data_IF_283130814662
#
_entry.id   IF_283130814662
#
_cell.length_a   1.000
_cell.length_b   1.000
_cell.length_c   1.000
_cell.angle_alpha   90.00
_cell.angle_beta   90.00
_cell.angle_gamma   90.00
#
_symmetry.space_group_name_H-M   'P 1'
#
loop_
_entity.id
_entity.type
_entity.pdbx_description
1 polymer ?
#
# COMPACT_ATOMS: atom_id res chain seq x y z
N UNK A 1 14.77 -14.44 0.97
CA UNK A 1 14.96 -13.96 2.21
C UNK A 1 14.48 -12.29 1.34
N UNK A 2 14.09 -11.42 2.29
CA UNK A 2 13.71 -10.35 1.78
C UNK A 2 15.04 -9.36 1.90
N UNK A 3 15.34 -8.48 1.05
CA UNK A 3 16.09 -7.34 0.55
C UNK A 3 15.79 -6.10 0.36
N UNK A 4 17.02 -5.43 0.81
CA UNK A 4 16.54 -3.93 0.88
C UNK A 4 16.75 -3.32 -0.50
N UNK A 5 15.98 -2.56 -1.27
CA UNK A 5 15.95 -2.11 -2.72
C UNK A 5 14.36 -3.22 -3.32
N UNK A 6 14.07 -4.00 -2.77
CA UNK A 6 13.19 -5.57 -3.35
C UNK A 6 11.53 -4.53 -3.46
N UNK A 7 11.17 -4.82 -4.96
CA UNK A 7 9.71 -3.97 -4.71
C UNK A 7 9.15 -3.75 -5.79
N UNK A 8 7.30 -3.65 -6.03
CA UNK A 8 6.39 -4.65 -6.46
C UNK A 8 5.85 -3.13 -6.91
N UNK A 9 5.21 -2.53 -8.19
CA UNK A 9 3.84 -2.28 -8.61
C UNK A 9 2.78 -2.73 -8.95
N UNK A 10 2.00 -1.96 -8.12
CA UNK A 10 0.41 -2.11 -8.24
C UNK A 10 -0.69 -1.29 -8.70
N UNK A 11 -1.35 -1.65 -9.38
CA UNK A 11 -2.12 -0.91 -10.12
C UNK A 11 -3.34 -0.96 -10.23
N UNK A 12 -4.33 0.58 -10.39
CA UNK A 12 -5.70 0.78 -10.44
C UNK A 12 -6.36 1.73 -11.66
N UNK A 13 -7.64 0.97 -11.87
CA UNK A 13 -7.93 2.36 -12.94
C UNK A 13 -9.06 2.74 -11.87
N UNK A 14 -9.43 4.22 -11.80
CA UNK A 14 -10.43 4.93 -10.52
C UNK A 14 -11.56 4.81 -11.44
N UNK A 15 -12.47 3.95 -10.07
CA UNK A 15 -14.14 3.86 -10.65
C UNK A 15 -14.52 4.42 -10.05
N UNK A 16 -16.01 4.79 -9.25
CA UNK A 16 -16.73 5.73 -8.73
C UNK A 16 -16.91 5.17 -7.35
N UNK A 17 -16.39 3.61 -7.03
CA UNK A 17 -16.81 3.20 -5.77
C UNK A 17 -15.10 3.52 -4.92
N UNK A 18 -14.38 4.22 -5.75
CA UNK A 18 -13.29 4.64 -5.16
C UNK A 18 -12.89 6.43 -4.77
N UNK A 19 -13.81 6.67 -4.91
CA UNK A 19 -14.04 8.48 -4.88
C UNK A 19 -14.42 8.42 -3.48
N UNK A 20 -13.40 9.57 -2.98
CA UNK A 20 -13.45 10.63 -2.25
C UNK A 20 -15.01 10.32 -1.12
N UNK A 21 -16.07 10.79 -2.32
CA UNK A 21 -17.53 10.58 -1.34
C UNK A 21 -18.10 9.69 -1.73
N UNK A 22 -17.43 8.85 -2.13
CA UNK A 22 -18.10 7.34 -1.74
C UNK A 22 -17.39 6.44 -0.91
N UNK A 23 -16.14 6.90 -0.34
CA UNK A 23 -15.45 6.15 0.20
C UNK A 23 -15.82 7.02 1.74
N UNK A 24 -16.30 8.23 1.47
CA UNK A 24 -16.51 8.97 3.12
C UNK A 24 -15.47 10.28 3.23
N UNK A 25 -14.78 10.10 2.74
CA UNK A 25 -13.62 10.44 3.08
C UNK A 25 -13.29 11.91 2.35
N UNK A 26 -14.16 12.43 1.73
CA UNK A 26 -14.50 13.77 1.15
C UNK A 26 -15.74 13.87 0.60
N UNK A 27 -15.99 15.00 -0.28
CA UNK A 27 -17.31 15.31 -0.71
C UNK A 27 -17.16 15.58 -2.28
N UNK A 28 -15.81 14.98 -2.95
CA UNK A 28 -15.54 15.13 -4.21
C UNK A 28 -15.19 13.87 -5.15
N UNK A 29 -15.80 13.53 -6.38
CA UNK A 29 -15.73 12.48 -6.90
C UNK A 29 -14.24 12.31 -7.40
N UNK A 30 -13.11 12.38 -6.52
CA UNK A 30 -11.96 12.38 -6.93
C UNK A 30 -11.10 11.16 -6.24
N UNK A 31 -10.02 10.35 -6.70
CA UNK A 31 -9.76 9.61 -6.18
C UNK A 31 -9.21 9.57 -4.41
N UNK A 32 -10.21 8.87 -3.68
CA UNK A 32 -10.20 8.89 -2.33
C UNK A 32 -8.68 8.66 -1.44
N UNK A 33 -8.04 9.39 -0.88
CA UNK A 33 -6.54 9.33 -0.20
C UNK A 33 -6.70 8.00 0.48
N UNK A 34 -7.72 7.11 1.12
CA UNK A 34 -7.62 5.64 1.58
C UNK A 34 -7.49 4.74 0.61
N UNK A 35 -7.86 5.20 -0.75
CA UNK A 35 -8.05 4.24 -1.73
C UNK A 35 -6.55 4.48 -2.35
N UNK A 36 -5.41 5.39 -2.59
CA UNK A 36 -4.14 5.65 -2.93
C UNK A 36 -3.55 4.73 -2.21
N UNK A 37 -3.97 5.00 -0.48
CA UNK A 37 -2.90 4.27 0.46
C UNK A 37 -2.94 2.90 0.47
N UNK A 38 -4.11 2.49 0.46
CA UNK A 38 -4.34 1.02 0.49
C UNK A 38 -3.72 0.45 -0.64
N UNK A 39 -3.76 0.90 -2.20
CA UNK A 39 -3.05 0.53 -3.56
C UNK A 39 -1.36 0.73 -2.48
N UNK A 40 -0.76 1.56 -2.09
CA UNK A 40 0.76 1.63 -1.73
C UNK A 40 0.67 0.52 -0.83
N UNK A 41 -0.37 0.24 0.53
CA UNK A 41 -0.17 -1.30 1.27
C UNK A 41 0.27 -2.27 0.00
N UNK A 42 -0.90 -2.48 -0.65
CA UNK A 42 -1.34 -3.72 -1.70
C UNK A 42 0.14 -3.96 -2.49
N UNK A 43 1.06 -2.76 -2.96
CA UNK A 43 2.12 -2.79 -3.76
C UNK A 43 3.58 -3.64 -2.45
N UNK A 44 3.09 -2.91 -1.21
CA UNK A 44 4.14 -3.57 -0.24
C UNK A 44 4.25 -4.97 -0.02
N UNK A 45 2.72 -5.19 0.37
CA UNK A 45 2.26 -6.78 0.82
C UNK A 45 3.07 -7.28 -0.43
N UNK A 46 2.78 -6.96 -1.50
CA UNK A 46 3.13 -8.27 -2.90
C UNK A 46 4.68 -7.83 -3.41
N UNK A 47 5.20 -7.19 -2.77
CA UNK A 47 6.89 -6.91 -2.55
C UNK A 47 7.88 -8.43 -1.55
N UNK A 48 7.03 -8.48 -0.78
CA UNK A 48 8.06 -9.68 -0.02
C UNK A 48 6.83 -10.54 0.21
N UNK A 49 5.59 -10.66 -0.70
CA UNK A 49 4.75 -12.17 -0.19
C UNK A 49 5.82 -13.66 -0.45
N UNK A 50 6.60 -13.45 -1.65
CA UNK A 50 7.12 -14.84 -2.50
C UNK A 50 8.36 -15.27 -1.40
N UNK A 51 9.14 -14.12 -0.41
CA UNK A 51 10.10 -14.22 0.40
C UNK A 51 9.48 -14.50 2.27
N UNK A 52 8.50 -14.79 2.52
CA UNK A 52 8.04 -15.34 3.44
C UNK A 52 7.79 -16.49 3.70
N UNK A 53 8.27 -17.38 5.01
CA UNK A 53 7.65 -18.61 5.42
C UNK A 53 6.82 -19.23 5.28
N UNK A 54 6.35 -20.43 5.34
CA UNK A 54 5.07 -20.67 4.97
C UNK A 54 4.11 -21.03 5.91
N UNK A 55 3.24 -20.21 5.92
CA UNK A 55 1.83 -20.05 6.83
C UNK A 55 1.79 -18.32 7.31
N UNK A 56 3.18 -17.61 7.05
CA UNK A 56 3.28 -16.60 7.24
C UNK A 56 2.78 -15.44 6.73
N UNK A 57 2.19 -14.31 6.40
CA UNK A 57 1.89 -12.93 5.38
C UNK A 57 2.20 -12.21 6.62
N UNK A 58 2.04 -10.49 5.94
CA UNK A 58 2.52 -9.47 6.33
C UNK A 58 1.79 -8.74 6.81
N UNK A 59 1.03 -7.84 7.77
CA UNK A 59 0.07 -6.83 8.47
C UNK A 59 0.65 -5.41 8.29
N UNK A 60 0.00 -4.41 8.22
CA UNK A 60 0.39 -3.19 8.27
C UNK A 60 0.23 -2.71 9.70
N UNK A 61 1.38 -2.05 9.83
CA UNK A 61 1.20 -1.00 11.62
C UNK A 61 1.54 0.33 11.05
N UNK A 62 2.10 0.94 10.56
CA UNK A 62 2.33 2.04 10.70
C UNK A 62 1.85 2.24 8.92
N UNK A 63 1.21 4.21 8.46
CA UNK A 63 1.40 4.17 7.25
C UNK A 63 1.24 6.21 6.85
N UNK A 64 1.84 6.67 6.38
CA UNK A 64 2.29 8.38 6.28
C UNK A 64 2.30 8.77 4.43
N UNK A 65 1.59 9.27 4.41
CA UNK A 65 1.35 9.48 3.08
C UNK A 65 1.06 10.81 2.89
N UNK A 66 1.62 11.98 1.68
CA UNK A 66 1.18 13.11 1.17
C UNK A 66 0.25 12.42 -0.29
N UNK A 67 -0.73 12.85 -0.56
CA UNK A 67 -2.02 13.23 -1.55
C UNK A 67 -1.44 14.73 -2.27
N UNK A 68 -0.46 14.40 -3.26
CA UNK A 68 0.05 15.51 -3.40
C UNK A 68 -1.22 16.02 -4.83
N UNK A 69 -1.74 15.55 -5.40
CA UNK A 69 -2.52 15.70 -6.48
C UNK A 69 -3.78 14.74 -7.13
N UNK A 70 -5.16 15.61 -6.96
CA UNK A 70 -5.84 14.78 -7.63
C UNK A 70 -5.49 13.98 -8.76
N UNK A 71 -6.76 12.97 -8.76
CA UNK A 71 -6.94 12.12 -9.92
C UNK A 71 -8.71 11.72 -10.13
N UNK A 72 -9.15 11.82 -11.11
CA UNK A 72 -10.48 11.48 -11.62
C UNK A 72 -10.78 10.00 -11.93
N UNK A 73 -11.94 9.45 -12.19
CA UNK A 73 -12.91 8.70 -12.79
C UNK A 73 -12.07 8.26 -14.07
N UNK A 74 -11.41 6.65 -14.53
CA UNK A 74 -10.70 6.76 -15.12
C UNK A 74 -9.16 6.64 -15.63
N UNK A 75 -8.59 7.57 -14.39
CA UNK A 75 -7.27 7.93 -14.76
C UNK A 75 -6.78 6.42 -14.00
N UNK A 76 -6.05 6.03 -14.65
CA UNK A 76 -4.48 4.58 -14.36
C UNK A 76 -3.65 5.82 -13.03
N UNK A 77 -3.69 4.51 -12.13
CA UNK A 77 -3.10 5.04 -11.00
C UNK A 77 -2.41 3.64 -10.48
N UNK A 78 -1.15 4.20 -10.49
CA UNK A 78 0.25 2.95 -9.78
C UNK A 78 0.58 3.42 -8.78
N UNK A 79 1.17 2.35 -7.93
CA UNK A 79 1.60 2.49 -6.95
C UNK A 79 2.77 1.51 -6.83
N UNK A 80 4.17 2.15 -6.19
CA UNK A 80 5.51 1.39 -6.09
C UNK A 80 5.62 0.99 -4.37
N UNK A 81 6.18 0.00 -4.06
CA UNK A 81 7.22 0.06 -2.65
C UNK A 81 8.00 -0.46 -2.67
N UNK A 82 8.78 -0.19 -1.98
CA UNK A 82 10.50 -0.69 -2.03
C UNK A 82 10.94 -0.46 -0.23
N UNK A 83 11.21 -1.95 -0.41
CA UNK A 83 12.02 -2.25 0.88
C UNK A 83 13.17 -0.99 1.23
N UNK A 84 13.11 -0.92 2.69
CA UNK A 84 14.11 0.29 2.61
C UNK A 84 14.22 -0.41 4.18
N UNK A 85 14.26 -0.95 4.79
CA UNK A 85 14.85 -1.79 6.28
C UNK A 85 14.56 -2.65 6.58
N UNK A 86 14.96 -4.01 6.85
CA UNK A 86 14.31 -4.99 7.20
C UNK A 86 15.05 -5.63 9.03
N UNK A 87 14.13 -5.75 9.86
CA UNK A 87 14.29 -5.36 11.26
C UNK A 87 13.73 -6.95 12.05
N UNK A 88 14.50 -7.80 11.84
CA UNK A 88 13.66 -9.22 12.17
C UNK A 88 12.36 -9.45 11.76
N UNK A 89 11.20 -9.08 12.13
CA UNK A 89 9.60 -9.54 11.54
C UNK A 89 9.22 -7.76 11.32
N UNK A 90 9.93 -6.75 11.11
CA UNK A 90 9.61 -5.28 10.72
C UNK A 90 10.05 -5.27 9.85
N UNK A 91 9.25 -4.73 8.34
CA UNK A 91 10.01 -4.15 7.15
C UNK A 91 9.26 -2.87 7.10
N UNK A 92 9.86 -2.20 6.74
CA UNK A 92 10.14 -0.64 6.34
C UNK A 92 10.15 -0.08 4.92
N UNK A 93 8.98 0.06 4.32
CA UNK A 93 8.87 0.47 2.89
C UNK A 93 9.06 1.96 2.95
N UNK A 94 9.69 2.49 1.24
CA UNK A 94 9.37 4.13 1.28
C UNK A 94 8.54 3.79 -0.80
N UNK A 95 7.55 4.37 -0.25
CA UNK A 95 6.06 4.11 -1.33
C UNK A 95 5.54 5.47 -1.75
N UNK A 96 5.44 5.56 -3.03
CA UNK A 96 4.75 6.19 -4.04
C UNK A 96 3.59 6.29 -5.17
N UNK A 97 2.93 6.77 -5.38
CA UNK A 97 1.65 6.86 -6.06
C UNK A 97 1.67 7.56 -7.43
N UNK A 98 1.78 7.16 -8.38
CA UNK A 98 1.58 8.17 -10.40
C UNK A 98 0.43 7.55 -11.19
N UNK A 99 0.30 8.37 -11.89
CA UNK A 99 -0.66 8.60 -12.71
C UNK A 99 0.01 9.14 -14.30
N UNK A 100 0.71 7.99 -15.35
CA UNK A 100 1.72 8.47 -15.94
C UNK A 100 3.16 8.98 -15.45
N UNK A 101 3.48 9.96 -15.49
CA UNK A 101 4.87 10.98 -15.19
C UNK A 101 4.53 11.48 -13.70
N UNK A 102 3.38 11.98 -13.69
CA UNK A 102 2.91 12.36 -12.48
C UNK A 102 2.52 11.96 -11.11
N UNK A 103 3.81 12.61 -10.12
CA UNK A 103 3.92 12.01 -8.73
C UNK A 103 2.12 12.33 -8.07
N UNK A 104 1.85 10.90 -7.34
CA UNK A 104 0.25 11.86 -6.96
C UNK A 104 0.66 12.27 -5.25
N UNK A 105 1.58 11.10 -5.16
CA UNK A 105 1.57 11.01 -3.40
C UNK A 105 3.02 10.20 -3.10
N UNK A 106 3.67 10.45 -2.16
CA UNK A 106 4.45 9.33 -1.63
C UNK A 106 4.73 9.93 0.10
N UNK A 107 5.27 8.95 0.68
CA UNK A 107 5.37 8.57 2.04
C UNK A 107 6.29 7.15 2.16
N UNK A 108 5.96 6.80 3.73
CA UNK A 108 6.86 5.65 4.17
C UNK A 108 5.57 4.13 5.05
N UNK A 109 6.08 3.58 5.00
CA UNK A 109 5.23 2.44 5.07
C UNK A 109 5.94 0.97 6.29
N UNK A 110 5.08 0.19 6.82
CA UNK A 110 5.51 -0.35 8.06
C UNK A 110 4.85 -1.53 7.86
N UNK A 111 5.25 -3.46 7.25
CA UNK A 111 4.28 -3.79 7.89
C UNK A 111 5.70 -4.97 9.12
N UNK A 112 4.77 -5.82 9.59
CA UNK A 112 5.16 -7.38 10.38
C UNK A 112 4.46 -8.32 9.71
N UNK A 113 5.87 -9.02 9.83
CA UNK A 113 5.43 -10.59 9.56
C UNK A 113 4.99 -11.32 10.55
N UNK A 114 3.60 -11.93 10.34
CA UNK A 114 2.91 -12.86 10.96
C UNK A 114 2.45 -14.49 10.73
N UNK A 115 2.38 -15.31 11.85
CA UNK A 115 1.94 -16.24 11.81
C UNK A 115 0.36 -16.38 11.54
N UNK A 116 -0.67 -16.57 10.33
CA UNK A 116 -1.75 -16.49 10.07
C UNK A 116 -2.26 -16.76 11.11
N UNK A 117 -2.77 -18.25 11.17
CA UNK A 117 -3.19 -18.68 12.32
C UNK A 117 -3.45 -18.19 13.61
N UNK A 118 -2.22 -17.85 14.02
CA UNK A 118 -1.65 -17.40 15.17
C UNK A 118 -1.92 -16.03 15.23
N UNK A 119 -1.92 -15.64 14.46
CA UNK A 119 -2.32 -13.95 14.72
C UNK A 119 -4.20 -13.73 14.54
N UNK A 120 -4.46 -14.51 13.59
CA UNK A 120 -6.07 -15.11 14.00
C UNK A 120 -6.61 -15.25 15.70
N UNK A 121 -5.80 -16.59 15.54
CA UNK A 121 -6.72 -16.70 16.83
C UNK A 121 -6.37 -15.85 18.22
N UNK A 122 -5.91 -14.79 18.13
CA UNK A 122 -5.65 -13.60 19.04
C UNK A 122 -7.05 -13.04 19.06
N UNK A 123 -7.60 -12.90 18.44
CA UNK A 123 -8.68 -12.12 18.18
C UNK A 123 -9.56 -12.88 18.68
N UNK A 124 -9.74 -14.15 19.23
CA UNK A 124 -11.22 -14.70 19.70
C UNK A 124 -11.53 -15.57 18.98
#
# INVERSE_FOLDING_TARGET
MIRIGQKHTSELKVIDSMTAVEVGSGDMPVLATPMMMALMENAAMLAVKDDLPDGCTTVGGHIESSHLKPSKIGDVVRAEAEVTKVDGKKIEFKVSAYSGDTLLGEGTHLRFIVDRDKFMSRLG
#
